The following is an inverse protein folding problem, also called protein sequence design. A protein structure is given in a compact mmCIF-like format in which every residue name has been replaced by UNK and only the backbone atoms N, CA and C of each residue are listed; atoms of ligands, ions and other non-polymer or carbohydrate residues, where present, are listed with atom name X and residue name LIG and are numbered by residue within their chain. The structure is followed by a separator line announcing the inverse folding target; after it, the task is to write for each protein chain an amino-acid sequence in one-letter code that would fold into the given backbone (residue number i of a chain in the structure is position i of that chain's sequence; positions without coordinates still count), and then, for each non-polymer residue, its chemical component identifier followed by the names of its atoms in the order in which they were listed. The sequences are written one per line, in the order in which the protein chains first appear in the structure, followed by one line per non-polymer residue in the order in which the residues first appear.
data_IF_912273863851
#
_entry.id   IF_912273863851
#
_cell.length_a   1.000
_cell.length_b   1.000
_cell.length_c   1.000
_cell.angle_alpha   90.00
_cell.angle_beta   90.00
_cell.angle_gamma   90.00
#
_symmetry.space_group_name_H-M   'P 1'
#
loop_
_entity.id
_entity.type
_entity.pdbx_description
1 polymer ?
#
# COMPACT_ATOMS: atom_id res chain seq x y z
N UNK A 1 -17.64 -12.30 -27.24
CA UNK A 1 -17.60 -11.01 -26.55
C UNK A 1 -18.27 -10.50 -25.28
N UNK A 2 -17.56 -10.77 -23.75
CA UNK A 2 -18.20 -9.64 -22.99
C UNK A 2 -17.90 -8.11 -23.09
N UNK A 3 -19.23 -7.48 -22.50
CA UNK A 3 -19.18 -5.73 -22.87
C UNK A 3 -18.60 -5.23 -21.64
N UNK A 4 -16.98 -5.00 -21.45
CA UNK A 4 -16.49 -3.82 -20.53
C UNK A 4 -17.20 -3.18 -20.28
N UNK A 5 -17.72 -2.43 -21.05
CA UNK A 5 -18.18 -0.96 -21.03
C UNK A 5 -19.33 -1.32 -19.93
N UNK A 6 -20.37 -1.92 -19.68
CA UNK A 6 -21.25 -1.73 -18.55
C UNK A 6 -20.83 -1.61 -17.18
N UNK A 7 -19.80 -2.11 -16.87
CA UNK A 7 -18.89 -2.31 -15.55
C UNK A 7 -18.72 -0.88 -15.12
N UNK A 8 -18.26 -0.12 -16.10
CA UNK A 8 -17.50 1.32 -15.66
C UNK A 8 -19.11 2.39 -14.95
N UNK A 9 -20.63 2.47 -15.81
CA UNK A 9 -21.38 3.02 -15.39
C UNK A 9 -21.73 3.01 -14.02
N UNK A 10 -21.91 1.85 -13.23
CA UNK A 10 -21.58 1.18 -12.00
C UNK A 10 -20.51 2.11 -11.04
N UNK A 11 -19.73 1.83 -11.55
CA UNK A 11 -18.45 2.52 -10.50
C UNK A 11 -19.01 4.21 -10.13
N UNK A 12 -19.27 4.64 -11.37
CA UNK A 12 -19.21 5.70 -11.79
C UNK A 12 -20.37 7.02 -10.41
N UNK A 13 -21.66 6.49 -11.03
CA UNK A 13 -22.49 6.19 -9.97
C UNK A 13 -22.50 6.47 -8.64
N UNK A 14 -21.71 5.46 -8.21
CA UNK A 14 -21.30 5.06 -6.58
C UNK A 14 -20.61 6.14 -6.03
N UNK A 15 -19.52 6.21 -7.11
CA UNK A 15 -18.55 7.36 -6.32
C UNK A 15 -18.93 9.06 -6.53
N UNK A 16 -20.18 9.22 -7.26
CA UNK A 16 -20.80 10.21 -7.05
C UNK A 16 -21.85 10.81 -6.15
N UNK A 17 -22.85 9.49 -5.89
CA UNK A 17 -23.39 9.27 -4.97
C UNK A 17 -22.36 9.65 -3.16
N UNK A 18 -21.89 8.86 -3.10
CA UNK A 18 -20.82 8.70 -2.01
C UNK A 18 -19.95 10.58 -1.24
N UNK A 19 -19.93 10.79 -2.71
CA UNK A 19 -19.52 12.49 -2.70
C UNK A 19 -20.13 13.41 -2.33
N UNK A 20 -21.50 12.88 -2.45
CA UNK A 20 -22.40 14.09 -2.47
C UNK A 20 -22.80 13.56 -1.21
N UNK A 21 -22.72 12.12 -0.53
CA UNK A 21 -23.27 12.10 0.63
C UNK A 21 -21.97 12.63 1.81
N UNK A 22 -20.99 12.77 1.44
CA UNK A 22 -20.04 13.24 2.28
C UNK A 22 -19.75 14.96 2.58
N UNK A 23 -20.14 15.48 1.09
CA UNK A 23 -20.42 17.23 1.48
C UNK A 23 -21.26 17.54 2.09
N UNK A 24 -22.09 16.95 2.00
CA UNK A 24 -23.84 17.45 2.77
C UNK A 24 -23.69 16.93 4.24
N UNK A 25 -22.55 16.24 4.56
CA UNK A 25 -22.24 16.52 5.78
C UNK A 25 -21.50 17.22 6.58
N UNK A 26 -21.02 18.62 5.39
CA UNK A 26 -19.49 18.92 5.51
C UNK A 26 -18.67 18.41 5.50
N UNK A 27 -18.39 17.37 5.23
CA UNK A 27 -16.91 16.33 5.65
C UNK A 27 -16.36 17.13 3.63
N UNK A 28 -14.66 17.83 4.30
CA UNK A 28 -14.22 17.66 3.12
C UNK A 28 -13.71 16.46 2.36
N UNK A 29 -13.51 16.42 0.64
CA UNK A 29 -12.92 15.13 0.28
C UNK A 29 -11.65 15.59 -0.36
N UNK A 30 -10.39 15.33 0.08
CA UNK A 30 -9.00 15.52 -0.10
C UNK A 30 -8.73 14.40 -1.17
N UNK A 31 -8.47 15.36 -2.06
CA UNK A 31 -8.35 14.82 -3.56
C UNK A 31 -7.13 14.62 -3.96
N UNK A 32 -5.81 15.47 -3.81
CA UNK A 32 -4.81 15.16 -3.51
C UNK A 32 -4.17 14.33 -2.19
N UNK A 33 -4.94 13.19 -1.64
CA UNK A 33 -4.24 12.80 -0.51
C UNK A 33 -2.83 11.75 -1.20
N UNK A 34 -1.60 12.14 -0.27
CA UNK A 34 -0.16 12.12 -0.45
C UNK A 34 -0.11 10.98 1.07
N UNK A 35 -0.03 9.15 0.71
CA UNK A 35 0.56 8.61 1.30
C UNK A 35 1.43 8.70 2.49
N UNK A 36 2.65 9.36 1.66
CA UNK A 36 3.84 10.09 2.47
C UNK A 36 4.29 11.23 2.87
N UNK A 37 3.11 11.98 2.95
CA UNK A 37 3.05 13.11 3.21
C UNK A 37 3.10 12.98 5.16
N UNK A 38 4.12 13.84 5.59
CA UNK A 38 3.99 13.27 7.73
C UNK A 38 3.18 14.16 8.13
N UNK A 39 2.06 14.82 7.66
CA UNK A 39 0.69 15.22 8.08
C UNK A 39 -0.42 14.68 8.35
N UNK A 40 -0.52 13.50 7.16
CA UNK A 40 -1.50 12.50 7.72
C UNK A 40 -1.30 11.41 8.71
N UNK A 41 0.10 11.34 9.44
CA UNK A 41 0.29 10.48 10.28
C UNK A 41 -0.10 11.55 11.91
N UNK A 42 -1.54 10.81 12.39
CA UNK A 42 -2.31 11.54 13.34
C UNK A 42 -1.81 10.77 14.01
N UNK A 43 -1.02 9.48 14.52
CA UNK A 43 -0.75 8.82 15.25
C UNK A 43 0.00 9.25 16.83
N UNK A 44 -1.00 9.41 17.69
CA UNK A 44 -0.47 10.24 19.33
C UNK A 44 0.99 9.84 19.47
N UNK A 45 0.88 8.50 19.19
CA UNK A 45 2.44 8.03 19.29
C UNK A 45 3.84 8.29 18.79
N UNK A 46 3.12 8.92 17.43
CA UNK A 46 4.53 9.84 16.25
C UNK A 46 4.33 11.44 16.85
N UNK A 47 3.59 12.37 18.20
CA UNK A 47 3.73 13.34 18.26
C UNK A 47 4.47 13.75 18.60
N UNK A 48 5.74 13.29 19.35
CA UNK A 48 6.97 13.72 19.57
C UNK A 48 8.10 13.79 18.33
N UNK A 49 8.02 13.36 17.49
CA UNK A 49 8.79 13.29 16.24
C UNK A 49 8.99 14.63 15.32
N UNK A 50 9.97 14.86 14.81
CA UNK A 50 10.17 16.44 14.17
C UNK A 50 9.70 15.50 12.61
N UNK A 51 9.48 16.42 11.82
CA UNK A 51 9.06 16.27 10.55
C UNK A 51 9.44 15.58 9.22
N UNK A 52 11.25 15.79 9.46
CA UNK A 52 11.95 14.89 8.92
C UNK A 52 11.72 13.52 9.39
N UNK A 53 11.59 13.13 10.65
CA UNK A 53 11.32 11.64 11.21
C UNK A 53 9.94 10.98 11.06
N UNK A 54 9.16 12.05 10.53
CA UNK A 54 7.94 11.72 10.29
C UNK A 54 7.22 11.39 8.61
N UNK A 55 8.11 11.73 7.85
CA UNK A 55 8.50 11.50 6.27
C UNK A 55 9.21 10.08 6.52
N UNK A 56 10.51 10.00 7.45
CA UNK A 56 10.78 8.54 7.32
C UNK A 56 9.51 7.61 7.67
N UNK A 57 9.00 7.72 9.22
CA UNK A 57 8.03 6.53 9.50
C UNK A 57 7.02 6.90 8.03
N UNK A 58 6.21 8.13 7.47
CA UNK A 58 5.23 8.00 6.23
C UNK A 58 5.62 6.59 5.76
N UNK A 59 7.35 7.04 4.99
CA UNK A 59 7.94 5.97 4.18
C UNK A 59 7.54 4.65 4.30
N UNK A 60 7.90 4.82 6.11
CA UNK A 60 8.24 2.91 6.33
C UNK A 60 6.89 2.14 6.54
N UNK A 61 5.61 3.04 6.90
CA UNK A 61 4.10 2.74 7.24
C UNK A 61 3.84 2.42 5.99
N UNK A 62 4.49 3.40 4.66
CA UNK A 62 3.86 2.93 3.35
C UNK A 62 4.07 1.93 2.80
N UNK A 63 5.55 1.28 2.44
CA UNK A 63 5.74 0.57 2.61
C UNK A 63 5.75 -0.92 3.19
N UNK A 64 5.50 -0.86 4.09
CA UNK A 64 5.17 -2.14 4.81
C UNK A 64 3.52 -2.27 4.15
N UNK A 65 2.70 -1.27 4.08
CA UNK A 65 1.29 -1.74 3.85
C UNK A 65 1.59 -2.34 2.23
N UNK A 66 2.00 -1.81 1.39
CA UNK A 66 2.86 -2.11 -0.05
C UNK A 66 3.00 -3.95 -0.01
N UNK A 67 3.99 -4.15 0.82
CA UNK A 67 4.68 -5.46 1.10
C UNK A 67 3.53 -6.04 1.50
N UNK A 68 2.64 -5.74 2.53
CA UNK A 68 1.28 -6.69 3.50
C UNK A 68 0.22 -6.94 1.58
N UNK A 69 -0.03 -5.87 1.16
CA UNK A 69 -1.07 -5.93 0.06
C UNK A 69 -0.57 -6.80 -1.05
N UNK A 70 0.83 -7.08 -1.44
CA UNK A 70 0.75 -8.02 -2.40
C UNK A 70 1.01 -9.31 -1.72
N UNK A 71 0.97 -9.56 -0.39
CA UNK A 71 1.07 -10.76 0.20
C UNK A 71 -0.53 -11.19 0.25
N UNK A 72 -1.68 -10.91 -0.15
CA UNK A 72 -3.13 -11.23 -0.24
C UNK A 72 -3.05 -11.21 -1.70
N UNK A 73 -2.34 -10.46 -2.91
CA UNK A 73 -2.33 -10.45 -4.10
C UNK A 73 -2.73 -11.97 -4.53
N UNK A 74 -3.48 -12.24 -5.22
CA UNK A 74 -3.25 -13.52 -6.36
C UNK A 74 -2.14 -13.34 -6.98
N UNK A 75 -1.22 -14.63 -7.54
CA UNK A 75 0.22 -14.22 -8.07
C UNK A 75 -0.13 -13.45 -8.99
N UNK A 76 -0.84 -13.78 -10.47
CA UNK A 76 -1.16 -13.17 -11.11
C UNK A 76 -1.17 -11.70 -11.32
N UNK A 77 -1.84 -11.38 -10.47
CA UNK A 77 -2.09 -9.84 -10.01
C UNK A 77 -0.65 -9.02 -9.49
N UNK A 78 -0.64 -9.92 -8.25
CA UNK A 78 0.51 -9.34 -7.52
C UNK A 78 1.91 -8.84 -8.03
N UNK A 79 2.44 -9.69 -9.21
CA UNK A 79 3.24 -9.15 -9.55
C UNK A 79 3.40 -7.71 -10.47
N UNK A 80 2.34 -8.02 -11.74
CA UNK A 80 2.19 -6.29 -12.24
C UNK A 80 2.01 -5.38 -11.12
N UNK A 81 1.11 -5.55 -10.05
CA UNK A 81 1.14 -4.60 -9.06
C UNK A 81 2.39 -4.00 -8.18
N UNK A 82 3.36 -5.63 -7.83
CA UNK A 82 4.85 -4.82 -7.26
C UNK A 82 5.69 -4.20 -8.14
N UNK A 83 5.60 -4.15 -9.23
CA UNK A 83 6.20 -3.38 -10.39
C UNK A 83 5.96 -2.42 -10.39
N UNK A 84 4.30 -2.22 -10.05
CA UNK A 84 4.12 -0.37 -10.36
C UNK A 84 4.70 0.18 -8.99
N UNK A 85 4.37 -0.50 -7.75
CA UNK A 85 5.10 -0.19 -6.38
C UNK A 85 6.42 0.16 -6.63
N UNK A 86 7.41 -0.91 -7.06
CA UNK A 86 8.79 -0.47 -7.61
C UNK A 86 8.64 1.18 -8.00
N UNK A 87 7.92 1.11 -9.30
CA UNK A 87 8.15 2.31 -10.01
C UNK A 87 7.80 3.23 -9.67
N UNK A 88 7.13 3.33 -8.04
CA UNK A 88 7.01 4.44 -7.20
C UNK A 88 7.89 4.85 -6.64
N UNK A 89 8.91 4.17 -6.32
CA UNK A 89 10.12 3.75 -5.57
C UNK A 89 9.52 3.18 -3.49
N UNK A 90 8.20 2.70 -3.59
CA UNK A 90 7.65 2.76 -2.28
C UNK A 90 8.18 1.38 -1.87
N UNK A 91 8.71 0.42 -2.85
CA UNK A 91 9.57 -1.04 -2.32
C UNK A 91 10.58 -1.20 -3.65
N UNK A 92 11.04 -2.45 -3.21
CA UNK A 92 12.50 -2.61 -3.63
C UNK A 92 12.33 -3.52 -4.77
N UNK A 93 13.30 -3.66 -5.83
CA UNK A 93 12.86 -4.74 -7.14
C UNK A 93 12.84 -6.12 -6.01
N UNK A 94 13.78 -6.48 -5.49
CA UNK A 94 13.56 -7.47 -4.50
C UNK A 94 12.30 -8.45 -3.85
N UNK A 95 11.76 -7.09 -3.43
CA UNK A 95 10.10 -7.39 -2.46
C UNK A 95 9.25 -7.85 -3.89
N UNK A 96 9.72 -7.46 -5.19
CA UNK A 96 8.23 -8.14 -6.07
C UNK A 96 8.13 -9.64 -6.07
N UNK A 97 7.33 -10.60 -5.71
CA UNK A 97 6.83 -11.51 -5.34
C UNK A 97 7.32 -12.05 -7.05
N UNK A 98 7.51 -13.39 -7.16
CA UNK A 98 8.35 -14.42 -7.97
C UNK A 98 7.10 -15.57 -8.03
N UNK A 99 7.10 -15.35 -9.58
CA UNK A 99 6.00 -16.65 -10.50
C UNK A 99 6.88 -18.06 -9.41
N UNK A 100 6.60 -18.09 -8.57
CA UNK A 100 7.02 -19.47 -8.29
C UNK A 100 5.98 -20.67 -8.89
N UNK A 101 6.00 -20.90 -9.51
CA UNK A 101 5.56 -22.11 -10.87
C UNK A 101 5.79 -22.94 -10.07
N UNK A 102 4.98 -23.84 -8.63
CA UNK A 102 4.85 -24.45 -8.09
C UNK A 102 4.07 -25.96 -9.33
N UNK A 103 4.91 -26.35 -9.92
CA UNK A 103 4.52 -28.07 -9.91
C UNK A 103 3.94 -28.46 -9.06
N UNK A 104 2.43 -29.56 -9.64
CA UNK A 104 2.03 -29.86 -8.47
C UNK A 104 2.78 -31.22 -7.80
N UNK A 105 3.07 -30.70 -6.60
CA UNK A 105 3.54 -31.48 -5.15
C UNK A 105 4.56 -30.26 -4.48
N UNK A 106 4.12 -29.21 -4.05
CA UNK A 106 4.84 -29.34 -2.62
C UNK A 106 3.54 -28.59 -1.23
N UNK A 107 4.03 -29.31 -0.32
CA UNK A 107 3.15 -28.99 0.55
C UNK A 107 2.98 -27.52 1.28
N UNK A 108 1.92 -27.11 1.85
CA UNK A 108 1.58 -25.87 2.72
C UNK A 108 2.59 -25.99 3.82
N UNK A 109 3.42 -24.80 4.53
CA UNK A 109 4.46 -24.48 5.24
C UNK A 109 5.71 -24.48 4.37
N UNK A 110 6.36 -22.83 4.31
CA UNK A 110 7.25 -22.55 5.95
C UNK A 110 6.87 -21.04 5.38
N UNK A 111 6.07 -20.77 6.71
CA UNK A 111 5.89 -19.22 7.25
C UNK A 111 7.32 -18.53 7.73
N UNK A 112 8.10 -17.75 7.11
CA UNK A 112 9.52 -17.11 7.46
C UNK A 112 9.18 -15.81 7.78
N UNK A 113 9.29 -15.07 8.80
CA UNK A 113 9.24 -13.62 8.55
C UNK A 113 10.36 -12.93 8.28
N UNK A 114 10.62 -11.62 8.06
CA UNK A 114 11.90 -10.72 7.26
C UNK A 114 11.91 -10.10 8.72
N UNK A 115 13.33 -10.75 9.28
CA UNK A 115 13.98 -9.68 9.86
C UNK A 115 13.12 -8.25 10.05
N UNK A 116 13.37 -8.13 11.40
CA UNK A 116 13.23 -6.27 11.46
C UNK A 116 14.53 -5.99 11.02
N UNK A 117 14.63 -5.08 9.91
CA UNK A 117 15.55 -4.14 10.15
C UNK A 117 16.53 -3.67 11.13
N UNK A 118 17.33 -3.74 11.23
CA UNK A 118 18.73 -3.27 12.63
C UNK A 118 18.58 -1.52 12.49
N UNK A 119 17.83 -1.15 13.24
CA UNK A 119 18.57 0.38 13.41
C UNK A 119 19.98 0.66 13.90
N UNK A 120 20.70 1.71 13.26
CA UNK A 120 22.31 1.68 13.08
C UNK A 120 21.63 2.51 14.87
N UNK A 121 22.71 2.14 15.11
CA UNK A 121 23.51 2.98 16.39
C UNK A 121 23.91 4.10 15.92
N UNK A 122 24.13 5.29 16.65
CA UNK A 122 24.52 6.18 16.67
C UNK A 122 25.48 6.17 18.09
N UNK A 123 26.88 6.24 17.88
CA UNK A 123 27.23 6.49 19.14
C UNK A 123 28.03 7.72 19.17
N UNK A 124 27.89 8.55 20.39
CA UNK A 124 28.23 9.45 20.76
C UNK A 124 30.01 10.20 20.49
#
# INVERSE_FOLDING_TARGET
MSDKNNNRQYTLKYAEKFQTTLTTVAIEILDAFDPLDSKNIADPKYKSLSDSELEEVAAELHSDRCLKALKYLRPHVAVPVGHFFCDQDWISKEDIPVHSVSGPGAGIHDFQSPSCRTSVAISE
#
